data_IF_194444526122
#
_entry.id   IF_194444526122
#
_cell.length_a   1.000
_cell.length_b   1.000
_cell.length_c   1.000
_cell.angle_alpha   90.00
_cell.angle_beta   90.00
_cell.angle_gamma   90.00
#
_symmetry.space_group_name_H-M   'P 1'
#
loop_
_entity.id
_entity.type
_entity.pdbx_description
1 polymer ?
#
# COMPACT_ATOMS: atom_id res chain seq x y z
N UNK A 1 -4.00 14.63 -2.28
CA UNK A 1 -4.81 13.97 -3.40
C UNK A 1 -5.14 12.47 -2.89
N UNK A 2 -6.19 12.48 -3.17
CA UNK A 2 -7.08 11.35 -3.78
C UNK A 2 -6.79 10.29 -4.74
N UNK A 3 -5.20 9.72 -4.64
CA UNK A 3 -5.18 8.92 -5.68
C UNK A 3 -5.74 7.99 -6.14
N UNK A 4 -6.42 7.27 -7.34
CA UNK A 4 -7.30 6.92 -7.55
C UNK A 4 -6.72 5.18 -8.27
N UNK A 5 -5.51 4.53 -7.49
CA UNK A 5 -5.39 3.44 -7.42
C UNK A 5 -5.85 2.82 -7.67
N UNK A 6 -5.95 1.60 -8.63
CA UNK A 6 -7.11 0.00 -8.72
C UNK A 6 -5.66 -1.26 -8.49
N UNK A 7 -6.19 -1.92 -8.00
CA UNK A 7 -5.86 -3.39 -7.96
C UNK A 7 -5.55 -3.52 -9.45
N UNK A 8 -4.71 -4.68 -9.61
CA UNK A 8 -4.63 -5.13 -10.93
C UNK A 8 -5.04 -6.24 -10.56
N UNK A 9 -5.50 -6.81 -10.33
CA UNK A 9 -6.14 -8.31 -10.04
C UNK A 9 -7.56 -8.40 -10.24
N UNK A 10 -8.00 -7.80 -9.67
CA UNK A 10 -9.70 -7.37 -9.75
C UNK A 10 -10.09 -5.91 -10.15
N UNK A 11 -9.36 -4.93 -10.18
CA UNK A 11 -10.04 -3.65 -10.50
C UNK A 11 -10.37 -2.69 -9.47
N UNK A 12 -10.67 -3.58 -7.94
CA UNK A 12 -10.89 -2.61 -6.88
C UNK A 12 -9.87 -1.38 -6.44
N UNK A 13 -10.67 -0.63 -5.64
CA UNK A 13 -9.48 0.46 -5.53
C UNK A 13 -8.67 0.12 -4.47
N UNK A 14 -7.38 0.89 -3.97
CA UNK A 14 -6.16 0.15 -2.96
C UNK A 14 -6.15 1.35 -2.14
N UNK A 15 -6.37 0.96 -0.77
CA UNK A 15 -6.31 1.86 0.11
C UNK A 15 -4.26 1.56 0.92
N UNK A 16 -4.29 2.95 1.21
CA UNK A 16 -3.43 2.76 2.63
C UNK A 16 -3.82 2.43 4.05
N UNK A 17 -2.80 0.84 4.01
CA UNK A 17 -3.08 0.34 5.12
C UNK A 17 -1.99 0.55 6.30
N UNK A 18 -2.27 0.85 7.93
CA UNK A 18 -1.05 1.19 8.32
C UNK A 18 -1.16 0.13 9.62
N UNK A 19 0.12 -0.73 9.58
CA UNK A 19 0.12 -1.69 10.56
C UNK A 19 1.38 -1.59 11.54
N UNK A 20 0.88 -1.98 12.63
CA UNK A 20 1.58 -1.85 13.75
C UNK A 20 2.16 -2.79 14.40
N UNK A 21 3.28 -3.41 13.76
CA UNK A 21 4.06 -4.07 15.15
C UNK A 21 4.21 -4.15 16.79
N UNK A 22 3.05 -4.94 17.52
CA UNK A 22 3.17 -4.48 18.51
C UNK A 22 4.44 -5.14 19.53
N UNK A 23 5.13 -6.40 19.09
CA UNK A 23 6.46 -6.59 19.97
C UNK A 23 7.31 -5.29 19.87
N UNK A 24 8.08 -4.74 18.65
CA UNK A 24 8.62 -3.73 18.70
C UNK A 24 7.90 -2.15 18.51
N UNK A 25 6.91 -2.03 18.43
CA UNK A 25 6.22 -0.96 18.29
C UNK A 25 6.13 -0.32 16.47
N UNK A 26 6.82 -0.78 16.16
CA UNK A 26 7.14 -0.66 14.55
C UNK A 26 6.44 -0.23 13.60
N UNK A 27 6.55 0.71 13.47
CA UNK A 27 4.84 1.38 12.17
C UNK A 27 5.26 0.89 10.56
N UNK A 28 4.48 0.45 10.12
CA UNK A 28 4.60 0.39 8.52
C UNK A 28 3.30 0.37 7.96
N UNK A 29 3.57 0.77 6.85
CA UNK A 29 2.67 1.30 5.63
C UNK A 29 2.22 0.79 4.36
N UNK A 30 2.05 -0.17 4.57
CA UNK A 30 1.28 -0.58 3.11
C UNK A 30 0.62 -0.02 2.22
N UNK A 31 0.52 -0.05 0.79
CA UNK A 31 -0.75 0.32 -0.12
C UNK A 31 -1.41 -1.02 -0.99
N UNK A 32 -2.36 -1.19 -0.75
CA UNK A 32 -2.81 -2.49 -1.26
C UNK A 32 -4.21 -2.38 -1.75
N UNK A 33 -4.95 -4.04 -2.32
CA UNK A 33 -6.41 -4.17 -2.17
C UNK A 33 -6.49 -4.71 -0.90
N UNK A 34 -8.06 -4.59 -0.39
CA UNK A 34 -8.59 -5.03 0.79
C UNK A 34 -8.71 -6.27 0.52
N UNK A 35 -8.39 -7.11 -0.12
CA UNK A 35 -8.55 -8.45 -0.46
C UNK A 35 -7.01 -8.95 -0.33
N UNK A 36 -6.34 -9.38 0.84
CA UNK A 36 -5.25 -9.36 0.75
C UNK A 36 -4.36 -10.81 0.41
N UNK A 37 -4.98 -11.69 -0.55
CA UNK A 37 -4.57 -12.06 -1.53
C UNK A 37 -4.15 -11.56 -3.06
N UNK A 38 -4.93 -10.50 -3.33
CA UNK A 38 -3.87 -9.35 -4.22
C UNK A 38 -2.65 -8.90 -4.21
N UNK A 39 -2.74 -7.73 -4.85
CA UNK A 39 -1.18 -6.87 -4.71
C UNK A 39 -1.40 -6.04 -3.74
N UNK A 40 0.07 -6.10 -3.21
CA UNK A 40 0.62 -5.31 -1.76
C UNK A 40 1.62 -4.44 -2.39
N UNK A 41 1.53 -3.58 -1.75
CA UNK A 41 3.43 -3.24 -1.92
C UNK A 41 4.12 -3.73 -0.46
N UNK A 42 5.26 -3.30 -0.76
CA UNK A 42 5.84 -3.76 0.90
C UNK A 42 5.54 -2.98 1.82
N UNK A 43 6.02 -3.36 3.02
CA UNK A 43 6.28 -1.82 3.92
C UNK A 43 7.06 -0.89 4.21
N UNK A 44 6.59 0.01 4.29
CA UNK A 44 7.32 1.51 3.93
C UNK A 44 7.14 1.84 5.90
N UNK A 45 8.24 2.81 5.94
CA UNK A 45 7.70 3.92 7.41
C UNK A 45 7.07 4.86 7.79
N UNK A 46 6.60 5.16 6.08
CA UNK A 46 5.17 5.92 6.49
C UNK A 46 4.31 6.33 5.01
N UNK A 47 3.28 6.52 5.04
CA UNK A 47 2.35 6.54 3.63
C UNK A 47 3.15 7.48 2.54
N UNK A 48 3.40 8.60 2.65
CA UNK A 48 4.22 8.99 1.69
C UNK A 48 4.81 8.55 1.31
N UNK A 49 6.00 7.50 1.22
CA UNK A 49 7.09 6.63 0.87
C UNK A 49 6.06 5.73 0.39
N UNK A 50 5.00 5.39 0.84
CA UNK A 50 4.50 3.72 -0.10
C UNK A 50 3.57 4.57 -1.13
N UNK A 51 3.20 5.41 -1.31
CA UNK A 51 2.65 6.08 -2.07
C UNK A 51 3.69 6.65 -3.21
N UNK A 52 4.81 7.25 -3.24
CA UNK A 52 5.89 7.16 -4.12
C UNK A 52 6.17 5.98 -4.75
N UNK A 53 6.02 5.13 -4.06
CA UNK A 53 7.19 3.51 -4.14
C UNK A 53 5.74 3.18 -5.54
N UNK A 54 4.60 2.84 -4.95
CA UNK A 54 3.56 2.66 -5.87
C UNK A 54 3.38 2.75 -7.23
N UNK A 55 3.67 4.67 -6.84
CA UNK A 55 3.39 5.03 -8.01
C UNK A 55 4.74 4.87 -9.18
N UNK A 56 6.10 4.51 -8.69
CA UNK A 56 6.82 3.94 -9.70
C UNK A 56 6.37 2.42 -10.08
N UNK A 57 6.15 1.46 -9.45
CA UNK A 57 5.49 0.51 -9.72
C UNK A 57 4.74 0.39 -11.07
N UNK A 58 3.17 1.11 -11.03
CA UNK A 58 2.45 1.44 -11.73
C UNK A 58 2.99 1.87 -13.42
N UNK A 59 4.14 2.83 -13.23
CA UNK A 59 4.36 3.62 -14.26
C UNK A 59 6.02 2.73 -14.89
N UNK A 60 6.32 1.89 -14.45
CA UNK A 60 7.26 0.75 -15.13
C UNK A 60 6.92 0.13 -16.23
#
# INVERSE_FOLDING_TARGET
MKNNWFCPNCGQPMEAQRHVDNSTGRITWTIGCLNPKHFHTRGYMNAAIAEIQLEKLLHQ
#
